data_IF_635682062595
#
_entry.id   IF_635682062595
#
_cell.length_a   1.000
_cell.length_b   1.000
_cell.length_c   1.000
_cell.angle_alpha   90.00
_cell.angle_beta   90.00
_cell.angle_gamma   90.00
#
_symmetry.space_group_name_H-M   'P 1'
#
loop_
_entity.id
_entity.type
_entity.pdbx_description
1 polymer ?
#
# COMPACT_ATOMS: atom_id res chain seq x y z
N UNK A 1 -27.16 3.58 -27.98
CA UNK A 1 -25.46 4.16 -27.39
C UNK A 1 -24.45 3.23 -28.81
N UNK A 2 -23.30 4.33 -29.50
CA UNK A 2 -22.30 3.60 -30.16
C UNK A 2 -21.87 2.12 -29.85
N UNK A 3 -22.11 1.95 -28.71
CA UNK A 3 -21.34 0.48 -27.63
C UNK A 3 -22.52 -0.54 -28.47
N UNK A 4 -23.72 -0.11 -27.95
CA UNK A 4 -24.87 -1.74 -28.51
C UNK A 4 -24.63 -1.47 -29.82
N UNK A 5 -24.33 -1.11 -30.57
CA UNK A 5 -24.42 -1.27 -32.15
C UNK A 5 -23.17 -2.44 -32.71
N UNK A 6 -21.98 -1.82 -31.75
CA UNK A 6 -20.75 -3.18 -32.30
C UNK A 6 -20.36 -3.98 -30.74
N UNK A 7 -21.68 -4.84 -30.24
CA UNK A 7 -21.56 -5.57 -29.17
C UNK A 7 -20.19 -6.55 -29.09
N UNK A 8 -19.82 -7.24 -30.42
CA UNK A 8 -18.96 -8.02 -30.99
C UNK A 8 -17.62 -7.34 -30.77
N UNK A 9 -17.24 -6.75 -30.85
CA UNK A 9 -15.85 -5.65 -31.22
C UNK A 9 -15.43 -5.61 -29.89
N UNK A 10 -14.52 -6.42 -28.87
CA UNK A 10 -14.22 -5.92 -27.91
C UNK A 10 -12.82 -5.44 -27.60
N UNK A 11 -12.59 -4.11 -26.59
CA UNK A 11 -11.36 -2.91 -26.76
C UNK A 11 -12.13 -1.88 -27.21
N UNK A 12 -12.92 -1.18 -28.04
CA UNK A 12 -12.94 -0.49 -29.05
C UNK A 12 -12.55 0.71 -28.26
N UNK A 13 -13.30 0.79 -27.37
CA UNK A 13 -13.20 2.31 -26.61
C UNK A 13 -12.46 1.66 -25.29
N UNK A 14 -11.46 2.98 -24.77
CA UNK A 14 -10.92 3.13 -23.82
C UNK A 14 -11.23 4.57 -23.49
N UNK A 15 -12.14 4.46 -21.97
CA UNK A 15 -12.53 5.00 -21.06
C UNK A 15 -11.11 5.91 -19.80
N UNK A 16 -10.92 7.00 -19.80
CA UNK A 16 -10.19 7.15 -18.62
C UNK A 16 -10.79 8.56 -17.61
N UNK A 17 -10.82 8.62 -16.54
CA UNK A 17 -11.04 9.33 -15.55
C UNK A 17 -10.78 9.33 -14.03
N UNK A 18 -10.01 10.44 -13.88
CA UNK A 18 -9.24 10.86 -12.19
C UNK A 18 -10.20 10.47 -11.21
N UNK A 19 -11.89 10.34 -11.51
CA UNK A 19 -12.99 10.50 -10.37
C UNK A 19 -13.52 9.19 -10.22
N UNK A 20 -13.03 8.60 -9.65
CA UNK A 20 -13.62 6.79 -10.00
C UNK A 20 -15.46 6.79 -9.80
N UNK A 21 -15.84 7.83 -8.80
CA UNK A 21 -17.01 7.36 -8.33
C UNK A 21 -17.82 8.29 -9.33
N UNK A 22 -17.78 9.19 -9.68
CA UNK A 22 -18.48 9.83 -11.01
C UNK A 22 -18.72 9.24 -12.39
N UNK A 23 -17.49 8.51 -12.79
CA UNK A 23 -17.82 7.88 -13.92
C UNK A 23 -18.23 6.57 -13.40
N UNK A 24 -17.95 5.75 -12.26
CA UNK A 24 -18.66 4.56 -11.91
C UNK A 24 -20.14 4.40 -11.90
N UNK A 25 -20.81 5.41 -10.85
CA UNK A 25 -22.16 5.92 -10.97
C UNK A 25 -22.71 5.76 -12.69
N UNK A 26 -22.21 6.56 -13.34
CA UNK A 26 -22.57 6.88 -14.30
C UNK A 26 -23.09 5.37 -15.44
N UNK A 27 -21.71 4.88 -15.11
CA UNK A 27 -21.11 3.54 -16.27
C UNK A 27 -21.64 2.44 -15.29
N UNK A 28 -22.06 1.94 -14.39
CA UNK A 28 -22.43 1.07 -13.90
C UNK A 28 -24.14 0.82 -13.89
N UNK A 29 -24.76 1.33 -14.49
CA UNK A 29 -26.49 1.70 -14.76
C UNK A 29 -26.47 1.17 -15.95
N UNK A 30 -25.18 1.02 -17.06
CA UNK A 30 -25.45 1.42 -18.19
C UNK A 30 -25.02 0.00 -18.69
N UNK A 31 -23.74 -0.06 -18.22
CA UNK A 31 -22.27 -0.77 -18.91
C UNK A 31 -22.18 -2.20 -17.93
N UNK A 32 -23.37 -2.78 -17.03
CA UNK A 32 -22.88 -3.88 -16.41
C UNK A 32 -22.65 -4.99 -17.42
N UNK A 33 -21.14 -5.69 -16.62
CA UNK A 33 -20.81 -6.74 -17.16
C UNK A 33 -20.27 -7.05 -18.95
N UNK A 34 -20.36 -5.32 -19.15
CA UNK A 34 -19.18 -5.01 -20.55
C UNK A 34 -18.43 -4.12 -20.74
N UNK A 35 -17.78 -4.31 -19.53
CA UNK A 35 -16.46 -3.20 -19.63
C UNK A 35 -15.78 -3.85 -18.46
N UNK A 36 -14.06 -3.64 -19.01
CA UNK A 36 -12.93 -4.15 -17.50
C UNK A 36 -12.71 -2.61 -17.42
N UNK A 37 -12.40 -3.26 -15.47
CA UNK A 37 -11.69 -1.67 -15.37
C UNK A 37 -10.52 -2.14 -14.63
N UNK A 38 -9.77 -1.03 -15.33
CA UNK A 38 -8.01 -0.98 -15.08
C UNK A 38 -8.01 -0.01 -14.11
N UNK A 39 -7.47 0.09 -12.53
CA UNK A 39 -6.69 0.93 -11.43
C UNK A 39 -5.36 1.04 -12.10
N UNK A 40 -5.08 2.12 -12.08
CA UNK A 40 -3.80 2.74 -12.20
C UNK A 40 -3.27 3.58 -11.33
N UNK A 41 -2.53 2.79 -10.33
CA UNK A 41 -1.97 3.45 -9.05
C UNK A 41 -0.26 4.35 -9.40
N UNK A 42 -0.24 4.90 -8.59
CA UNK A 42 1.16 5.75 -8.59
C UNK A 42 2.51 4.36 -9.13
N UNK A 43 3.38 4.77 -9.96
CA UNK A 43 4.26 4.11 -10.30
C UNK A 43 5.17 3.03 -9.65
N UNK A 44 5.13 1.68 -9.62
CA UNK A 44 5.66 0.57 -8.76
C UNK A 44 7.26 0.73 -9.35
N UNK A 45 8.16 0.20 -8.64
CA UNK A 45 9.65 0.19 -8.26
C UNK A 45 9.75 -0.47 -10.40
N UNK A 46 8.86 -1.74 -10.48
CA UNK A 46 8.87 -2.39 -11.62
C UNK A 46 8.83 -1.03 -13.15
N UNK A 47 7.82 -0.23 -13.03
CA UNK A 47 7.77 0.95 -13.89
C UNK A 47 8.31 1.64 -13.65
N UNK A 48 8.94 2.45 -13.22
CA UNK A 48 10.04 3.24 -12.49
C UNK A 48 11.43 2.93 -13.50
N UNK A 49 12.06 1.73 -13.08
CA UNK A 49 12.69 0.60 -13.99
C UNK A 49 12.66 1.10 -15.36
N UNK A 50 11.94 1.16 -15.92
CA UNK A 50 11.42 1.44 -17.69
C UNK A 50 11.81 2.71 -17.92
N UNK A 51 11.68 3.94 -16.68
CA UNK A 51 12.24 5.69 -16.96
C UNK A 51 13.40 5.29 -17.34
N UNK A 52 14.06 6.20 -18.42
CA UNK A 52 15.28 6.54 -18.13
C UNK A 52 15.75 7.52 -17.34
N UNK A 53 17.62 7.17 -16.57
CA UNK A 53 17.54 8.36 -16.10
C UNK A 53 17.24 8.16 -14.65
N UNK A 54 16.46 7.24 -14.27
CA UNK A 54 15.40 7.51 -13.00
C UNK A 54 15.81 7.29 -11.48
N UNK A 55 17.51 7.70 -11.63
CA UNK A 55 18.43 7.96 -10.27
C UNK A 55 18.15 6.86 -9.52
N UNK A 56 18.12 5.50 -9.87
CA UNK A 56 18.14 4.99 -8.71
C UNK A 56 18.70 2.72 -9.69
N UNK A 57 19.56 2.78 -8.97
CA UNK A 57 20.02 1.29 -9.10
C UNK A 57 19.45 0.11 -8.55
N UNK A 58 19.84 0.08 -7.33
CA UNK A 58 19.54 -0.98 -6.75
C UNK A 58 17.69 -0.72 -5.80
N UNK A 59 16.89 -1.69 -5.35
CA UNK A 59 15.92 -1.50 -5.11
C UNK A 59 15.37 -0.57 -3.12
N UNK A 60 16.68 -0.57 -2.84
CA UNK A 60 17.26 0.17 -1.73
C UNK A 60 17.13 1.53 -2.45
N UNK A 61 17.46 2.37 -3.17
CA UNK A 61 18.03 3.34 -3.81
C UNK A 61 16.37 3.96 -4.16
N UNK A 62 16.05 3.18 -5.18
CA UNK A 62 14.71 2.86 -5.53
C UNK A 62 13.34 3.36 -4.36
N UNK A 63 13.62 2.82 -3.13
CA UNK A 63 12.90 2.99 -1.95
C UNK A 63 12.97 4.28 -1.35
N UNK A 64 14.13 4.71 -1.32
CA UNK A 64 14.62 6.00 -0.61
C UNK A 64 14.49 7.24 -1.71
N UNK A 65 14.29 7.29 -2.82
CA UNK A 65 13.79 7.86 -4.22
C UNK A 65 12.11 7.53 -3.72
N UNK A 66 11.33 6.80 -3.59
CA UNK A 66 9.96 6.59 -3.44
C UNK A 66 9.16 7.40 -2.36
N UNK A 67 10.36 7.52 -1.30
CA UNK A 67 10.05 7.77 -0.16
C UNK A 67 10.20 9.11 0.26
N UNK A 68 11.38 10.01 -0.55
CA UNK A 68 11.39 11.34 -0.36
C UNK A 68 11.16 12.46 -1.85
N UNK A 69 10.68 11.72 -2.94
CA UNK A 69 10.11 12.53 -4.30
C UNK A 69 8.71 11.68 -4.40
N UNK A 70 8.29 10.66 -4.43
CA UNK A 70 6.99 10.08 -4.56
C UNK A 70 7.58 9.15 -5.69
N UNK A 71 6.45 8.34 -6.17
CA UNK A 71 6.03 7.53 -7.21
C UNK A 71 4.99 7.84 -8.05
N UNK A 72 4.43 8.92 -7.77
CA UNK A 72 3.45 9.54 -9.51
C UNK A 72 3.92 9.83 -10.73
N UNK A 73 3.39 9.71 -11.66
CA UNK A 73 4.46 9.48 -12.78
C UNK A 73 5.21 10.93 -13.03
N UNK A 74 4.13 12.32 -12.69
CA UNK A 74 4.65 13.47 -13.39
C UNK A 74 6.08 13.91 -12.27
N UNK A 75 5.90 13.23 -10.82
CA UNK A 75 7.37 13.48 -10.39
C UNK A 75 8.64 12.79 -10.70
N UNK A 76 8.13 11.62 -11.13
CA UNK A 76 9.10 9.86 -11.49
C UNK A 76 9.40 10.73 -12.87
N UNK A 77 9.00 10.82 -13.89
CA UNK A 77 9.21 11.43 -15.49
C UNK A 77 9.99 13.08 -15.72
N UNK A 78 9.94 13.25 -15.14
CA UNK A 78 10.26 15.39 -14.63
C UNK A 78 10.84 16.02 -13.42
N UNK A 79 11.77 15.12 -13.43
CA UNK A 79 13.09 15.59 -12.91
C UNK A 79 13.12 17.10 -12.47
N UNK A 80 13.22 17.99 -13.01
CA UNK A 80 12.81 19.54 -12.74
C UNK A 80 11.64 20.04 -12.32
N UNK A 81 10.48 18.99 -11.74
CA UNK A 81 9.36 19.51 -10.87
C UNK A 81 9.62 19.50 -9.14
N UNK A 82 9.72 20.43 -8.68
CA UNK A 82 9.60 20.34 -7.28
C UNK A 82 8.57 19.57 -6.80
N UNK A 83 9.02 18.29 -6.41
CA UNK A 83 7.84 17.48 -5.75
C UNK A 83 7.06 18.07 -4.59
N UNK A 84 7.66 19.30 -3.43
CA UNK A 84 7.05 19.74 -2.75
C UNK A 84 5.95 20.46 -2.89
N UNK A 85 6.51 21.51 -3.82
CA UNK A 85 5.13 22.02 -4.91
C UNK A 85 4.23 21.24 -5.38
N UNK A 86 4.64 20.29 -6.04
CA UNK A 86 3.73 19.44 -6.66
C UNK A 86 2.76 18.50 -5.73
N UNK A 87 2.91 17.78 -4.54
CA UNK A 87 2.52 17.43 -3.27
C UNK A 87 1.22 18.57 -3.30
N UNK A 88 2.06 19.85 -2.62
CA UNK A 88 0.44 20.82 -2.26
C UNK A 88 -0.40 21.01 -2.93
N UNK A 89 0.14 21.64 -4.76
CA UNK A 89 -0.59 21.63 -5.74
C UNK A 89 -1.80 19.78 -5.75
N UNK A 90 -1.28 18.93 -5.73
CA UNK A 90 -1.61 18.01 -5.86
C UNK A 90 -2.73 17.68 -4.17
N UNK A 91 -2.39 18.01 -2.91
CA UNK A 91 -3.06 18.09 -2.01
C UNK A 91 -4.34 19.43 -2.09
N UNK A 92 -4.51 20.43 -2.51
CA UNK A 92 -4.99 21.28 -2.70
C UNK A 92 -6.28 21.26 -4.05
N UNK A 93 -5.85 20.80 -5.16
CA UNK A 93 -6.71 20.18 -5.91
C UNK A 93 -7.49 18.90 -5.65
N UNK A 94 -7.20 18.01 -5.26
CA UNK A 94 -7.54 16.89 -4.89
C UNK A 94 -8.97 17.20 -3.45
N UNK A 95 -8.30 17.65 -2.34
CA UNK A 95 -9.49 18.59 -0.74
C UNK A 95 -10.13 19.28 -1.86
N UNK A 96 -9.77 20.79 -2.83
CA UNK A 96 -10.97 21.28 -3.65
C UNK A 96 -11.92 21.02 -4.38
N UNK A 97 -11.52 19.88 -5.16
CA UNK A 97 -12.09 19.58 -6.09
C UNK A 97 -12.99 18.07 -5.82
N UNK A 98 -12.14 17.23 -5.46
CA UNK A 98 -12.88 15.93 -5.24
C UNK A 98 -13.69 15.61 -4.30
N UNK A 99 -13.16 16.34 -3.30
CA UNK A 99 -14.13 15.79 -1.87
C UNK A 99 -14.97 16.60 -1.50
N UNK A 100 -14.53 18.30 -2.06
CA UNK A 100 -15.80 18.86 -1.29
C UNK A 100 -17.28 19.19 -2.16
N UNK A 101 -16.78 18.64 -3.45
CA UNK A 101 -18.01 18.66 -4.01
C UNK A 101 -18.43 17.39 -4.00
N UNK A 102 -17.65 16.34 -4.14
CA UNK A 102 -18.52 14.42 -3.85
C UNK A 102 -18.86 14.01 -2.10
N UNK A 103 -18.22 14.81 -1.19
CA UNK A 103 -18.39 14.35 -0.14
C UNK A 103 -18.77 15.10 0.98
N UNK A 104 -19.19 16.34 1.06
CA UNK A 104 -19.70 17.44 2.08
C UNK A 104 -18.84 17.26 3.33
N UNK A 105 -17.45 17.43 3.23
CA UNK A 105 -16.28 17.51 3.91
C UNK A 105 -16.52 18.86 4.40
N UNK A 106 -17.34 18.55 5.58
CA UNK A 106 -17.31 19.81 6.77
C UNK A 106 -16.47 20.88 6.79
N UNK A 107 -15.04 20.64 7.12
CA UNK A 107 -13.86 21.11 7.27
C UNK A 107 -12.93 20.77 7.05
N UNK A 108 -12.16 21.67 5.74
CA UNK A 108 -11.00 21.27 5.15
C UNK A 108 -9.85 21.60 5.79
N UNK A 109 -9.83 22.02 6.90
CA UNK A 109 -8.41 22.51 7.42
C UNK A 109 -8.58 20.70 8.57
N UNK A 110 -9.35 20.34 9.22
CA UNK A 110 -9.74 19.41 9.75
C UNK A 110 -9.60 17.80 8.91
N UNK A 111 -9.39 18.08 8.24
CA UNK A 111 -9.25 16.74 7.01
C UNK A 111 -7.37 17.02 6.83
N UNK A 112 -7.18 17.75 6.81
CA UNK A 112 -5.52 18.31 6.44
C UNK A 112 -4.75 17.67 8.07
N UNK A 113 -5.33 18.36 8.75
CA UNK A 113 -5.08 17.12 10.45
C UNK A 113 -4.67 16.13 10.20
N UNK A 114 -6.30 15.55 9.61
CA UNK A 114 -6.41 14.11 9.49
C UNK A 114 -5.11 13.81 9.06
N UNK A 115 -5.20 14.56 7.83
CA UNK A 115 -4.40 13.61 6.48
C UNK A 115 -2.76 13.19 7.17
N UNK A 116 -2.08 14.25 7.81
CA UNK A 116 -1.04 14.65 8.64
C UNK A 116 -1.23 13.80 10.19
N UNK A 117 -2.13 13.18 10.27
CA UNK A 117 -2.17 12.77 11.79
C UNK A 117 -1.95 11.20 11.35
N UNK A 118 -2.60 10.53 10.36
CA UNK A 118 -3.02 9.27 9.48
C UNK A 118 -1.74 8.79 9.28
N UNK A 119 -0.79 9.75 8.42
CA UNK A 119 0.32 9.62 7.83
C UNK A 119 1.71 9.05 9.00
N UNK A 120 1.64 9.91 9.73
CA UNK A 120 1.98 9.89 10.95
C UNK A 120 1.93 7.99 11.93
N UNK A 121 1.07 7.59 11.37
CA UNK A 121 0.23 5.97 12.04
C UNK A 121 0.54 5.17 10.83
N UNK A 122 1.32 5.78 9.60
CA UNK A 122 0.89 4.61 8.81
C UNK A 122 1.97 3.24 8.71
N UNK A 123 0.97 2.32 8.85
CA UNK A 123 1.72 0.60 9.14
C UNK A 123 1.10 0.31 10.04
N UNK A 124 0.96 1.32 11.35
CA UNK A 124 0.17 0.81 12.42
C UNK A 124 -1.33 0.51 12.41
N UNK A 125 -1.89 -0.57 13.00
CA UNK A 125 -3.56 -0.71 13.22
C UNK A 125 -4.16 0.70 13.99
N UNK A 126 -5.18 0.95 12.70
CA UNK A 126 -6.21 1.47 12.88
C UNK A 126 -6.97 1.99 14.03
N UNK A 127 -6.73 2.94 14.72
CA UNK A 127 -7.69 2.98 15.72
C UNK A 127 -8.71 4.55 15.48
N UNK A 128 -9.49 4.65 14.91
CA UNK A 128 -10.35 5.40 14.86
C UNK A 128 -10.84 6.14 16.28
N UNK A 129 -11.14 5.70 17.04
CA UNK A 129 -11.13 6.82 17.99
C UNK A 129 -10.29 7.33 18.67
N UNK A 130 -9.02 7.26 18.68
CA UNK A 130 -7.86 7.40 18.99
C UNK A 130 -8.02 8.96 17.93
N UNK A 131 -8.01 8.78 17.13
CA UNK A 131 -7.86 9.66 15.70
C UNK A 131 -8.53 10.91 15.91
N UNK A 132 -9.95 10.30 16.22
CA UNK A 132 -11.47 11.01 16.52
C UNK A 132 -11.17 12.04 17.77
N UNK A 133 -10.75 11.30 18.76
CA UNK A 133 -9.98 12.15 20.62
C UNK A 133 -8.87 13.57 19.95
N UNK A 134 -7.97 12.83 19.11
CA UNK A 134 -6.94 13.98 18.81
C UNK A 134 -7.46 14.94 17.88
N UNK A 135 -8.35 14.79 16.76
CA UNK A 135 -8.68 15.64 16.18
C UNK A 135 -10.19 16.22 16.33
N UNK A 136 -10.42 16.32 17.62
CA UNK A 136 -11.79 16.66 18.05
C UNK A 136 -13.10 16.36 17.14
N UNK A 137 -13.11 15.26 16.54
CA UNK A 137 -14.34 15.25 16.08
C UNK A 137 -14.68 13.65 16.13
N UNK A 138 -15.93 13.48 15.41
CA UNK A 138 -16.87 12.52 15.67
C UNK A 138 -15.95 11.13 15.03
N UNK A 139 -16.45 9.94 15.89
CA UNK A 139 -15.90 8.72 14.93
C UNK A 139 -16.44 8.35 13.46
N UNK A 140 -17.50 8.73 13.47
CA UNK A 140 -17.89 8.50 12.33
C UNK A 140 -17.47 9.47 11.10
N UNK A 141 -17.32 10.66 11.60
CA UNK A 141 -16.51 11.39 10.67
C UNK A 141 -14.80 10.94 10.21
N UNK A 142 -14.07 10.62 11.19
CA UNK A 142 -13.13 9.53 10.86
C UNK A 142 -13.08 8.35 9.98
N UNK A 143 -14.15 8.12 10.56
CA UNK A 143 -14.56 6.45 9.30
C UNK A 143 -14.73 6.84 8.06
N UNK A 144 -15.78 7.97 8.05
CA UNK A 144 -15.93 8.51 6.52
C UNK A 144 -15.07 9.08 5.60
N UNK A 145 -14.19 9.95 6.34
CA UNK A 145 -12.56 10.45 5.65
C UNK A 145 -11.67 9.29 4.97
N UNK A 146 -11.77 8.25 5.70
CA UNK A 146 -11.01 6.45 5.88
C UNK A 146 -11.51 6.02 4.56
N UNK A 147 -12.60 6.26 4.30
CA UNK A 147 -13.35 5.44 3.98
C UNK A 147 -13.39 6.26 2.38
N UNK A 148 -13.27 7.47 2.20
CA UNK A 148 -12.62 8.46 0.72
C UNK A 148 -11.57 8.07 0.70
N UNK A 149 -10.49 7.94 1.26
CA UNK A 149 -9.16 7.88 1.39
C UNK A 149 -9.17 6.44 0.72
N UNK A 150 -9.59 5.43 0.78
CA UNK A 150 -9.35 4.42 0.61
C UNK A 150 -9.86 3.92 -1.20
N UNK A 151 -11.42 4.72 -1.10
CA UNK A 151 -12.23 4.42 -2.35
C UNK A 151 -11.50 5.29 -3.50
N UNK A 152 -10.01 6.15 -3.30
CA UNK A 152 -9.43 7.76 -3.78
C UNK A 152 -8.02 6.67 -4.32
N UNK A 153 -7.79 5.57 -3.43
CA UNK A 153 -6.65 4.65 -3.35
C UNK A 153 -5.64 5.79 -3.14
N UNK A 154 -5.74 6.54 -2.16
CA UNK A 154 -4.43 7.39 -1.57
C UNK A 154 -4.29 6.53 -0.41
N UNK A 155 -4.73 5.07 0.33
CA UNK A 155 -4.32 4.14 1.62
C UNK A 155 -4.96 3.51 0.78
N UNK A 156 -4.70 2.26 1.67
CA UNK A 156 -4.85 0.41 1.62
C UNK A 156 -5.09 0.20 2.71
N UNK A 157 -5.88 -0.49 3.26
CA UNK A 157 -6.48 -0.88 4.20
C UNK A 157 -6.03 -2.30 4.47
N UNK A 158 -4.93 -2.87 5.21
CA UNK A 158 -4.61 -4.05 4.83
C UNK A 158 -5.45 -5.07 6.13
N UNK A 159 -6.18 -5.92 5.55
CA UNK A 159 -6.87 -6.32 6.61
C UNK A 159 -6.60 -7.63 7.52
N UNK A 160 -6.78 -8.08 8.80
CA UNK A 160 -6.08 -9.16 9.40
C UNK A 160 -7.18 -10.38 8.90
N UNK A 161 -5.94 -11.37 9.03
CA UNK A 161 -6.21 -12.81 8.77
C UNK A 161 -6.67 -13.52 9.46
N UNK A 162 -8.11 -13.68 9.20
CA UNK A 162 -9.40 -14.42 10.16
C UNK A 162 -9.39 -15.81 10.06
N UNK A 163 -9.20 -16.49 8.88
CA UNK A 163 -9.67 -17.74 8.50
C UNK A 163 -9.55 -18.42 10.37
N UNK A 164 -10.75 -18.82 10.50
CA UNK A 164 -11.22 -19.89 11.58
C UNK A 164 -10.40 -19.73 13.04
N UNK A 165 -9.14 -18.86 13.28
CA UNK A 165 -8.14 -18.94 13.73
C UNK A 165 -8.74 -18.50 15.29
N UNK A 166 -10.13 -18.16 15.46
CA UNK A 166 -10.42 -18.35 16.76
C UNK A 166 -10.68 -16.88 17.62
N UNK A 167 -10.75 -15.82 18.35
CA UNK A 167 -11.67 -14.80 19.07
C UNK A 167 -10.00 -13.71 19.71
N UNK A 168 -9.11 -14.41 19.35
CA UNK A 168 -7.82 -13.58 19.93
C UNK A 168 -7.05 -13.07 19.23
N UNK A 169 -7.56 -12.73 17.95
CA UNK A 169 -6.79 -11.97 16.63
C UNK A 169 -7.39 -10.23 16.39
N UNK A 170 -6.49 -9.30 16.14
CA UNK A 170 -6.72 -8.24 16.43
C UNK A 170 -7.73 -7.75 14.81
N UNK A 171 -8.73 -7.59 14.74
CA UNK A 171 -10.07 -6.73 14.21
C UNK A 171 -9.38 -6.00 13.00
N UNK A 172 -9.19 -5.02 13.75
CA UNK A 172 -9.43 -3.48 12.58
C UNK A 172 -7.60 -3.59 11.86
N UNK A 173 -8.22 -3.21 10.61
CA UNK A 173 -6.92 -2.98 9.40
C UNK A 173 -5.79 -2.54 9.71
N UNK A 174 -4.27 -2.54 9.05
CA UNK A 174 -3.43 -1.97 9.42
C UNK A 174 -3.78 -0.81 8.23
N UNK A 175 -3.29 0.38 7.76
CA UNK A 175 -3.71 1.68 7.18
C UNK A 175 -2.10 1.84 6.31
N UNK A 176 -2.03 1.52 5.31
CA UNK A 176 -0.61 2.18 4.26
C UNK A 176 -1.24 3.24 3.41
N UNK A 177 -0.12 3.64 3.01
CA UNK A 177 -0.70 4.67 1.86
C UNK A 177 0.04 4.24 0.71
N UNK A 178 -0.49 4.83 -0.49
CA UNK A 178 -0.07 3.71 -1.69
C UNK A 178 1.04 4.76 -2.91
N UNK A 179 1.49 6.06 -2.04
CA UNK A 179 2.50 6.20 -2.18
C UNK A 179 3.41 7.08 -1.08
N UNK A 180 4.40 6.78 -1.36
CA UNK A 180 5.65 6.53 0.61
C UNK A 180 6.13 8.44 0.30
N UNK A 181 5.84 8.72 -0.65
CA UNK A 181 6.36 10.00 -0.97
C UNK A 181 5.21 11.12 -0.05
N UNK A 182 3.83 10.97 -0.56
CA UNK A 182 3.19 11.58 0.13
C UNK A 182 2.92 11.39 1.66
N UNK A 183 3.26 10.21 2.24
CA UNK A 183 3.14 10.01 3.61
C UNK A 183 5.02 11.39 4.55
N UNK A 184 5.87 10.89 3.33
CA UNK A 184 6.94 11.91 4.04
C UNK A 184 6.70 13.30 3.44
N UNK A 185 5.82 13.44 2.65
CA UNK A 185 5.05 15.15 2.75
C UNK A 185 4.84 15.72 3.85
N UNK A 186 3.71 14.61 4.00
CA UNK A 186 2.33 15.11 5.07
C UNK A 186 2.97 15.14 6.03
N UNK A 187 4.53 14.47 6.47
CA UNK A 187 4.85 14.44 8.10
C UNK A 187 6.11 15.04 8.13
N UNK A 188 6.43 15.84 6.62
CA UNK A 188 7.39 17.08 6.49
C UNK A 188 8.90 16.71 6.47
N UNK A 189 9.14 14.74 6.32
CA UNK A 189 10.36 14.45 6.06
C UNK A 189 10.90 14.51 4.93
N UNK A 190 12.23 15.50 4.78
CA UNK A 190 12.72 15.58 3.44
C UNK A 190 14.17 15.12 3.01
N UNK A 191 14.92 14.56 4.00
CA UNK A 191 15.95 13.99 4.13
C UNK A 191 16.23 12.66 4.02
N UNK A 192 17.52 11.80 3.35
CA UNK A 192 17.56 10.78 3.86
C UNK A 192 17.85 10.11 4.84
N UNK A 193 18.83 11.07 5.92
CA UNK A 193 19.32 10.54 7.31
C UNK A 193 17.45 10.71 7.99
N UNK A 194 16.78 11.41 8.15
CA UNK A 194 15.54 11.27 8.81
C UNK A 194 14.78 10.09 8.76
N UNK A 195 14.83 9.57 7.30
CA UNK A 195 14.08 8.85 6.20
C UNK A 195 14.69 7.49 7.03
N UNK A 196 16.20 7.40 7.33
CA UNK A 196 16.76 5.98 7.37
C UNK A 196 17.12 5.68 9.38
N UNK A 197 17.03 7.09 9.91
CA UNK A 197 17.41 6.44 11.41
C UNK A 197 16.36 6.83 12.12
N UNK A 198 15.32 8.17 11.39
CA UNK A 198 13.90 8.39 12.29
C UNK A 198 12.99 7.59 13.38
N UNK A 199 12.20 7.60 13.61
CA UNK A 199 11.50 6.56 14.54
C UNK A 199 10.42 6.08 13.50
N UNK A 200 9.89 6.57 12.44
CA UNK A 200 9.20 6.48 11.22
C UNK A 200 9.97 4.96 10.13
N UNK A 201 11.42 4.91 10.49
CA UNK A 201 11.96 4.60 9.29
C UNK A 201 11.17 2.84 8.60
N UNK A 202 11.42 2.17 9.70
CA UNK A 202 11.11 0.70 10.32
C UNK A 202 9.14 0.76 9.34
N UNK A 203 8.62 1.71 9.19
CA UNK A 203 7.08 1.56 9.25
C UNK A 203 6.87 2.39 7.74
N UNK A 204 7.84 3.14 7.56
CA UNK A 204 7.73 4.10 5.81
C UNK A 204 9.03 2.48 4.75
N UNK A 205 9.53 1.69 5.51
CA UNK A 205 10.05 0.43 4.72
C UNK A 205 8.61 -0.32 4.14
N UNK A 206 7.96 -0.67 5.36
CA UNK A 206 6.90 -1.61 5.85
C UNK A 206 5.69 -0.83 4.85
N UNK A 207 5.49 0.31 4.71
CA UNK A 207 4.31 1.02 4.26
C UNK A 207 5.04 0.71 2.48
N UNK A 208 6.30 1.01 2.32
CA UNK A 208 6.86 0.91 0.85
C UNK A 208 6.37 -0.57 0.33
N UNK A 209 6.56 -1.67 1.01
CA UNK A 209 6.83 -2.99 0.75
C UNK A 209 5.22 -3.10 0.39
N UNK A 210 4.51 -2.82 1.56
CA UNK A 210 2.84 -3.35 1.30
C UNK A 210 2.21 -2.68 0.04
N UNK A 211 2.91 -1.26 -0.24
CA UNK A 211 2.51 -0.24 -1.30
C UNK A 211 2.72 -1.25 -2.88
N UNK A 212 3.92 -1.52 -2.56
CA UNK A 212 4.45 -2.23 -3.85
C UNK A 212 4.26 -3.70 -4.34
N UNK A 213 3.38 -4.34 -3.05
CA UNK A 213 2.51 -5.55 -3.03
C UNK A 213 1.36 -5.39 -3.88
N UNK A 214 0.81 -4.17 -3.25
CA UNK A 214 -0.43 -3.32 -3.97
C UNK A 214 -0.75 -3.49 -5.20
N UNK A 215 0.52 -2.77 -5.24
CA UNK A 215 0.47 -2.63 -7.03
C UNK A 215 0.63 -3.37 -8.33
N UNK A 216 1.73 -4.50 -7.59
CA UNK A 216 1.94 -5.84 -8.22
C UNK A 216 0.40 -6.40 -8.59
N UNK A 217 -0.36 -6.59 -7.33
CA UNK A 217 -1.88 -7.19 -7.64
C UNK A 217 -2.56 -6.02 -8.61
N UNK A 218 -2.33 -4.81 -8.71
CA UNK A 218 -3.40 -4.02 -9.32
C UNK A 218 -2.96 -4.14 -11.21
N UNK A 219 -1.76 -4.04 -11.20
CA UNK A 219 -0.52 -4.42 -12.61
C UNK A 219 -1.18 -5.25 -13.54
N UNK A 220 -1.38 -6.12 -12.34
CA UNK A 220 -1.71 -7.93 -12.78
C UNK A 220 -3.59 -8.24 -13.33
N UNK A 221 -4.19 -6.77 -12.94
CA UNK A 221 -5.59 -6.60 -13.26
C UNK A 221 -6.53 -7.74 -11.59
N UNK A 222 -5.26 -8.09 -11.06
CA UNK A 222 -6.26 -9.13 -9.60
C UNK A 222 -6.51 -8.18 -8.41
N UNK A 223 -7.41 -8.69 -7.76
CA UNK A 223 -7.74 -8.31 -6.31
C UNK A 223 -6.71 -8.77 -5.32
N UNK A 224 -6.02 -7.80 -4.49
CA UNK A 224 -4.81 -8.45 -3.38
C UNK A 224 -5.79 -9.05 -2.28
N UNK A 225 -5.29 -10.42 -2.79
CA UNK A 225 -5.68 -12.00 -1.40
C UNK A 225 -4.72 -11.50 -0.71
N UNK A 226 -3.91 -10.36 0.40
CA UNK A 226 -3.09 -10.05 1.71
C UNK A 226 -3.31 -9.57 2.42
N UNK A 227 -2.90 -9.92 3.62
CA UNK A 227 -3.58 -9.88 4.99
C UNK A 227 -1.90 -9.52 5.94
N UNK A 228 -2.35 -8.81 7.26
CA UNK A 228 -1.72 -9.13 8.45
C UNK A 228 -2.25 -9.98 9.21
N UNK A 229 -0.95 -10.80 10.32
CA UNK A 229 -1.86 -11.49 11.70
C UNK A 229 -1.08 -10.65 12.86
N UNK A 230 -2.55 -10.19 13.58
CA UNK A 230 -1.54 -9.80 14.96
C UNK A 230 -2.17 -10.41 16.24
N UNK A 231 -2.21 -11.17 17.64
CA UNK A 231 -2.58 -11.49 18.32
C UNK A 231 -1.92 -10.84 19.45
N UNK A 232 -3.19 -10.95 20.30
CA UNK A 232 -3.27 -10.31 21.67
C UNK A 232 -1.94 -10.98 22.56
N UNK A 233 -1.46 -12.45 21.91
CA UNK A 233 -0.13 -13.20 22.59
C UNK A 233 0.90 -12.59 21.99
N UNK A 234 1.06 -11.27 21.42
CA UNK A 234 2.20 -11.02 20.55
C UNK A 234 2.77 -11.35 19.65
N UNK A 235 2.03 -12.28 19.18
CA UNK A 235 2.55 -13.00 17.46
C UNK A 235 1.96 -11.94 16.52
N UNK A 236 3.32 -11.59 15.93
CA UNK A 236 2.82 -10.37 14.72
C UNK A 236 3.37 -11.00 13.34
N UNK A 237 2.78 -11.12 12.06
CA UNK A 237 3.28 -11.26 10.91
C UNK A 237 2.95 -10.17 10.12
N UNK A 238 4.20 -9.59 9.50
CA UNK A 238 3.63 -8.42 8.74
C UNK A 238 3.37 -8.52 7.59
N UNK A 239 3.22 -9.39 6.77
CA UNK A 239 2.16 -9.39 5.16
C UNK A 239 1.98 -10.90 5.47
N UNK A 240 1.03 -11.47 5.36
CA UNK A 240 0.89 -12.27 4.55
C UNK A 240 0.02 -12.54 3.13
N UNK A 241 0.68 -13.73 2.30
CA UNK A 241 -0.24 -13.20 0.98
C UNK A 241 -0.84 -14.91 0.51
N UNK A 242 -2.45 -14.64 0.27
CA UNK A 242 -2.95 -16.14 -0.13
C UNK A 242 -2.74 -16.36 -1.75
N UNK A 243 -2.20 -17.39 -2.08
CA UNK A 243 -2.53 -18.19 -3.43
C UNK A 243 -3.05 -19.49 -3.60
N UNK A 244 -3.69 -20.03 -4.45
CA UNK A 244 -3.32 -21.46 -4.87
C UNK A 244 -4.21 -22.10 -3.63
N UNK A 245 -4.77 -21.75 -2.20
CA UNK A 245 -5.14 -22.62 -0.89
C UNK A 245 -3.38 -22.61 -0.48
N UNK A 246 -2.48 -22.00 -0.70
CA UNK A 246 -1.65 -21.80 0.46
C UNK A 246 -1.15 -20.39 0.84
N UNK A 247 -0.28 -20.34 2.04
CA UNK A 247 -0.10 -18.94 2.56
C UNK A 247 1.27 -19.06 2.44
N UNK A 248 1.97 -17.70 2.31
CA UNK A 248 3.01 -16.69 2.30
C UNK A 248 3.12 -16.25 3.44
N UNK A 249 4.37 -16.47 4.13
CA UNK A 249 3.98 -15.56 5.41
C UNK A 249 5.73 -14.50 5.33
N UNK A 250 5.58 -13.29 5.13
CA UNK A 250 6.82 -11.95 5.58
C UNK A 250 6.55 -10.89 6.77
N UNK A 251 8.34 -11.46 6.84
CA UNK A 251 8.51 -10.22 8.06
C UNK A 251 8.99 -9.39 7.13
N UNK A 252 8.92 -7.92 7.28
CA UNK A 252 9.77 -7.04 6.68
C UNK A 252 10.52 -5.79 8.02
N UNK A 253 11.59 -6.21 7.63
CA UNK A 253 13.24 -5.07 7.95
C UNK A 253 13.69 -4.50 7.62
N UNK A 254 13.92 -3.25 8.07
CA UNK A 254 14.59 -1.86 7.59
C UNK A 254 16.20 -2.36 8.09
N UNK A 255 16.74 -3.79 7.44
CA UNK A 255 18.27 -4.08 7.82
C UNK A 255 18.94 -4.42 6.85
N UNK A 256 20.08 -4.30 6.87
CA UNK A 256 21.14 -5.15 5.80
C UNK A 256 21.38 -6.56 6.80
N UNK A 257 21.62 -6.65 7.96
CA UNK A 257 22.09 -7.67 8.81
C UNK A 257 20.77 -8.31 9.19
N UNK A 258 20.56 -9.28 8.82
CA UNK A 258 19.98 -10.28 9.21
C UNK A 258 20.19 -11.64 10.42
N UNK A 259 19.34 -11.24 11.71
CA UNK A 259 19.12 -12.39 12.50
C UNK A 259 18.06 -13.39 12.49
N UNK A 260 18.45 -14.72 12.86
CA UNK A 260 17.73 -15.63 13.45
C UNK A 260 16.99 -15.57 14.28
N UNK A 261 16.66 -14.27 15.18
CA UNK A 261 15.59 -13.89 15.57
C UNK A 261 14.33 -13.13 14.56
N UNK A 262 14.79 -12.79 13.99
CA UNK A 262 13.74 -12.73 12.38
C UNK A 262 12.58 -13.81 12.30
N UNK A 263 13.45 -15.06 12.35
CA UNK A 263 12.01 -16.08 11.81
C UNK A 263 11.54 -16.05 12.85
N UNK A 264 11.67 -16.35 14.34
CA UNK A 264 10.55 -16.49 15.33
C UNK A 264 9.37 -16.66 15.50
N UNK A 265 8.99 -15.48 14.48
CA UNK A 265 7.63 -15.28 14.41
C UNK A 265 6.88 -15.95 13.53
N UNK A 266 7.53 -16.05 12.15
CA UNK A 266 7.01 -17.13 11.33
C UNK A 266 7.28 -18.66 11.50
N UNK A 267 8.29 -18.77 12.43
CA UNK A 267 8.24 -20.22 12.89
C UNK A 267 7.17 -20.73 14.11
N UNK A 268 6.97 -19.65 14.87
CA UNK A 268 5.55 -19.89 16.24
C UNK A 268 4.36 -19.78 15.07
N UNK A 269 3.86 -19.14 13.79
CA UNK A 269 3.14 -19.40 13.59
C UNK A 269 2.88 -20.63 12.57
N UNK A 270 3.96 -20.90 11.97
CA UNK A 270 3.80 -22.24 11.30
C UNK A 270 3.46 -23.25 12.78
N UNK A 271 3.95 -23.53 13.75
CA UNK A 271 3.60 -24.33 14.74
C UNK A 271 2.29 -24.28 14.82
N UNK A 272 2.05 -22.97 15.07
CA UNK A 272 0.16 -22.86 15.84
C UNK A 272 -0.74 -22.98 14.67
N UNK A 273 -0.22 -23.22 13.61
CA UNK A 273 -1.48 -23.29 12.96
C UNK A 273 -1.02 -24.61 11.79
N UNK A 274 -0.67 -25.52 12.12
CA UNK A 274 -0.15 -26.22 11.79
C UNK A 274 -0.69 -26.98 10.36
N UNK A 275 -1.96 -26.69 10.72
CA UNK A 275 -3.20 -27.23 9.56
C UNK A 275 -3.44 -26.72 8.61
N UNK A 276 -2.91 -25.93 8.29
CA UNK A 276 -2.83 -24.69 7.29
C UNK A 276 -1.43 -24.85 6.28
N UNK A 277 -1.82 -24.72 4.99
CA UNK A 277 -1.00 -25.22 3.55
C UNK A 277 -0.20 -23.95 3.45
N UNK A 278 1.09 -23.72 4.65
CA UNK A 278 2.04 -22.71 4.70
C UNK A 278 3.00 -23.29 4.10
N UNK A 279 3.42 -22.19 2.95
CA UNK A 279 4.88 -22.16 2.34
C UNK A 279 5.93 -21.84 3.05
N UNK A 280 7.47 -21.63 2.78
CA UNK A 280 8.69 -21.08 3.08
C UNK A 280 8.37 -19.39 3.25
N UNK A 281 8.71 -19.59 4.31
CA UNK A 281 8.32 -18.00 5.12
C UNK A 281 9.59 -17.39 4.39
N UNK A 282 9.43 -15.59 4.62
CA UNK A 282 10.61 -14.87 4.05
C UNK A 282 10.72 -13.55 4.55
N UNK A 283 11.91 -12.89 4.75
CA UNK A 283 11.89 -11.86 5.55
C UNK A 283 12.87 -10.62 4.32
N UNK A 284 11.91 -9.92 4.15
CA UNK A 284 12.03 -8.54 2.96
C UNK A 284 12.86 -7.83 3.76
N UNK A 285 14.22 -7.55 2.93
CA UNK A 285 15.33 -7.04 4.11
C UNK A 285 16.11 -5.78 3.05
N UNK A 286 16.82 -4.68 3.06
CA UNK A 286 17.92 -4.26 2.44
C UNK A 286 19.53 -5.11 2.06
N UNK A 287 19.01 -5.92 2.43
CA UNK A 287 20.30 -7.22 1.87
C UNK A 287 20.08 -7.50 0.53
N UNK A 288 20.97 -7.73 -0.71
CA UNK A 288 21.00 -7.71 -1.66
C UNK A 288 20.85 -9.69 -1.57
N UNK A 289 21.58 -10.14 -0.82
CA UNK A 289 21.61 -11.62 -0.78
C UNK A 289 20.69 -12.58 -0.51
N UNK A 290 20.37 -13.21 -0.93
CA UNK A 290 18.96 -14.28 -0.66
C UNK A 290 19.53 -15.90 -0.36
N UNK A 291 19.62 -16.08 0.53
CA UNK A 291 19.93 -17.20 1.83
C UNK A 291 18.99 -17.78 2.75
N UNK A 292 19.32 -19.10 2.87
CA UNK A 292 18.03 -19.79 3.79
C UNK A 292 18.66 -19.37 5.38
N UNK A 293 17.83 -18.65 6.04
CA UNK A 293 17.97 -18.75 7.54
C UNK A 293 17.65 -19.23 8.30
N UNK A 294 16.79 -20.17 8.31
CA UNK A 294 16.50 -21.38 8.73
C UNK A 294 15.32 -22.44 7.65
N UNK A 295 15.53 -23.58 8.00
CA UNK A 295 14.98 -24.80 7.16
C UNK A 295 13.12 -24.14 7.39
N UNK A 296 13.08 -23.26 7.51
CA UNK A 296 11.81 -22.51 7.05
C UNK A 296 11.55 -20.94 6.62
N UNK A 297 12.44 -20.49 6.75
CA UNK A 297 12.44 -19.09 6.63
C UNK A 297 14.08 -18.66 5.58
N UNK A 298 13.71 -18.04 5.01
CA UNK A 298 14.59 -17.44 3.92
C UNK A 298 14.79 -16.26 3.74
N UNK A 299 16.38 -15.73 3.77
CA UNK A 299 16.26 -13.94 3.33
C UNK A 299 15.76 -13.49 2.37
N UNK A 300 14.63 -12.62 1.84
CA UNK A 300 14.72 -12.14 0.44
C UNK A 300 14.96 -11.22 0.44
N UNK A 301 16.07 -10.76 -0.62
CA UNK A 301 16.09 -9.30 -1.03
C UNK A 301 14.95 -8.43 -1.67
N UNK A 302 14.70 -7.29 -1.17
CA UNK A 302 13.38 -6.60 -1.98
C UNK A 302 13.45 -6.57 -3.71
N UNK A 303 14.66 -7.16 -4.70
CA UNK A 303 14.64 -7.55 -5.75
C UNK A 303 13.90 -8.99 -6.45
N UNK A 304 14.37 -9.95 -5.10
CA UNK A 304 13.79 -11.16 -5.32
C UNK A 304 12.64 -11.16 -5.19
N UNK A 305 11.91 -10.47 -4.18
CA UNK A 305 10.42 -10.14 -3.41
C UNK A 305 10.01 -9.85 -4.59
N UNK A 306 10.20 -8.59 -5.63
CA UNK A 306 9.48 -8.30 -6.67
C UNK A 306 9.55 -9.55 -7.95
N UNK A 307 10.76 -9.60 -8.10
CA UNK A 307 10.40 -11.00 -8.99
C UNK A 307 9.43 -12.12 -8.34
N UNK A 308 9.52 -12.51 -7.76
CA UNK A 308 8.29 -13.39 -6.75
C UNK A 308 6.92 -13.21 -6.95
N UNK A 309 6.74 -11.87 -6.92
CA UNK A 309 5.27 -11.02 -7.08
C UNK A 309 4.84 -10.92 -9.14
N UNK A 310 5.93 -10.82 -9.65
CA UNK A 310 5.53 -10.88 -10.68
C UNK A 310 5.08 -12.51 -11.47
N UNK A 311 5.80 -13.45 -10.81
CA UNK A 311 5.46 -15.14 -11.01
C UNK A 311 3.61 -15.27 -10.27
N UNK A 312 3.28 -14.38 -10.34
CA UNK A 312 1.83 -14.46 -9.73
C UNK A 312 0.69 -14.54 -10.94
N UNK A 313 1.18 -13.75 -11.96
CA UNK A 313 0.71 -13.69 -13.64
C UNK A 313 0.53 -14.73 -14.09
#
# INVERSE_FOLDING_TARGET
MLIDKERSKRGRFIMTGSCQFAMMKDLTETLAGMIGILTLLPFSILEKRRIPDSGAETAYEYFIHSALYGSFPEVCVYPEIDHKYWYSGYLSTYLERDLRNLYNIGSLRDFQRFLQLLASRCSQVLNMSSIANDLGVAVNTVKNWISILEASYIVYLLPPYYQNLGKRITKSPKVYFLDTGLVCYLVGLTDRDHLLKGPMAGALFENHCISETVKAFFNQGLRPAIYYLRTHNGLEIDLLIERENRLYLFEIKLTKTLSLEYTKPIERFKRMFSKLNIGKGSIISLSDEEFSLSRDVSAQSMNGYLRWLQEFS
#
